data_IF_196668974572
#
_entry.id   IF_196668974572
#
_cell.length_a   1.000
_cell.length_b   1.000
_cell.length_c   1.000
_cell.angle_alpha   90.00
_cell.angle_beta   90.00
_cell.angle_gamma   90.00
#
_symmetry.space_group_name_H-M   'P 1'
#
loop_
_entity.id
_entity.type
_entity.pdbx_description
1 polymer ?
#
# COMPACT_ATOMS: atom_id res chain seq x y z
N UNK A 1 20.21 -4.02 -0.23
CA UNK A 1 19.55 -3.20 0.76
C UNK A 1 19.05 -1.97 0.16
N UNK A 2 19.88 -1.31 -0.16
CA UNK A 2 19.64 0.29 -0.48
C UNK A 2 18.65 -0.11 -2.19
N UNK A 3 18.39 -1.13 -3.09
CA UNK A 3 17.21 -0.77 -3.57
C UNK A 3 16.31 -1.34 -3.30
N UNK A 4 16.17 -1.98 -2.27
CA UNK A 4 15.23 -2.53 -1.62
C UNK A 4 14.03 -1.49 -0.84
N UNK A 5 15.38 0.06 -0.29
CA UNK A 5 15.17 1.28 0.62
C UNK A 5 13.94 2.05 -0.59
N UNK A 6 14.87 1.81 -1.87
CA UNK A 6 14.43 2.68 -2.87
C UNK A 6 13.03 2.29 -3.39
N UNK A 7 12.89 1.12 -3.24
CA UNK A 7 11.41 0.55 -4.07
C UNK A 7 10.47 0.74 -2.45
N UNK A 8 11.32 0.53 -1.76
CA UNK A 8 9.94 0.74 -0.15
C UNK A 8 9.65 2.23 -0.66
N UNK A 9 10.54 3.36 -1.12
CA UNK A 9 10.03 4.78 -0.76
C UNK A 9 9.14 4.98 -1.74
N UNK A 10 9.58 4.03 -3.30
CA UNK A 10 8.83 4.49 -4.36
C UNK A 10 7.62 4.26 -4.19
N UNK A 11 7.15 3.25 -3.79
CA UNK A 11 5.35 3.07 -2.66
C UNK A 11 4.94 3.82 -2.62
N UNK A 12 5.53 5.17 -1.97
CA UNK A 12 4.66 6.22 -1.39
C UNK A 12 3.96 6.70 -2.39
N UNK A 13 4.47 6.59 -3.73
CA UNK A 13 3.16 7.67 -4.86
C UNK A 13 1.80 7.29 -4.47
N UNK A 14 2.01 5.34 -4.67
CA UNK A 14 0.62 5.03 -4.51
C UNK A 14 -0.09 4.61 -3.11
N UNK A 15 0.42 4.86 -1.79
CA UNK A 15 0.17 4.82 -0.67
C UNK A 15 -0.43 5.88 -0.39
N UNK A 16 -0.04 7.01 -0.81
CA UNK A 16 -0.36 8.54 -0.46
C UNK A 16 -1.93 8.75 -1.49
N UNK A 17 -1.92 8.05 -2.44
CA UNK A 17 -3.14 8.14 -3.49
C UNK A 17 -4.56 7.41 -2.75
N UNK A 18 -3.59 6.28 -2.53
CA UNK A 18 -4.21 5.25 -1.56
C UNK A 18 -5.38 6.10 -0.73
N UNK A 19 -4.37 6.26 0.37
CA UNK A 19 -4.91 7.12 1.75
C UNK A 19 -5.64 8.20 1.38
N UNK A 20 -5.43 9.25 0.43
CA UNK A 20 -6.50 10.49 0.14
C UNK A 20 -7.54 9.86 -0.52
N UNK A 21 -7.63 8.52 -1.55
CA UNK A 21 -9.09 8.02 -1.62
C UNK A 21 -9.85 7.40 -0.87
N UNK A 22 -9.03 6.80 -0.26
CA UNK A 22 -9.54 6.03 1.27
C UNK A 22 -10.54 7.42 2.57
N UNK A 23 -10.11 8.14 2.27
CA UNK A 23 -10.42 9.64 2.84
C UNK A 23 -11.59 10.03 1.84
N UNK A 24 -11.58 10.29 1.27
CA UNK A 24 -12.90 10.87 0.14
C UNK A 24 -14.19 9.82 0.55
N UNK A 25 -13.70 8.15 0.32
CA UNK A 25 -14.80 7.32 0.10
C UNK A 25 -15.40 6.59 1.44
N UNK A 26 -14.35 7.12 2.19
CA UNK A 26 -14.56 6.28 3.74
C UNK A 26 -14.82 7.45 4.53
N UNK A 27 -14.53 8.51 4.40
CA UNK A 27 -13.97 9.16 5.55
C UNK A 27 -12.89 9.40 6.34
N UNK A 28 -11.94 8.11 5.97
CA UNK A 28 -10.93 8.16 7.05
C UNK A 28 -10.04 9.69 7.25
N UNK A 29 -9.34 9.07 8.37
CA UNK A 29 -8.78 10.29 8.77
C UNK A 29 -7.46 10.65 7.85
N UNK A 30 -7.22 11.96 7.33
CA UNK A 30 -5.91 11.85 6.32
C UNK A 30 -5.21 13.24 6.95
N UNK A 31 -4.02 13.67 6.95
CA UNK A 31 -3.49 14.76 6.74
C UNK A 31 -2.65 14.86 6.23
N UNK A 32 -2.93 16.17 5.09
CA UNK A 32 -2.30 16.87 4.25
C UNK A 32 -0.53 17.07 4.00
N UNK A 33 -0.82 17.64 5.70
CA UNK A 33 0.64 17.75 6.16
C UNK A 33 1.57 16.62 5.93
N UNK A 34 1.10 15.78 6.62
CA UNK A 34 1.96 14.71 6.57
C UNK A 34 2.33 13.68 4.91
N UNK A 35 1.23 13.90 4.17
CA UNK A 35 1.11 13.81 3.24
C UNK A 35 2.07 14.31 2.06
N UNK A 36 2.34 15.49 2.28
CA UNK A 36 2.88 16.49 1.92
C UNK A 36 4.90 16.11 2.33
N UNK A 37 5.02 15.91 3.01
CA UNK A 37 5.80 15.39 3.58
C UNK A 37 6.98 14.16 3.35
N UNK A 38 5.67 13.07 3.49
CA UNK A 38 5.94 11.92 2.32
C UNK A 38 6.33 12.00 0.90
N UNK A 39 5.75 13.31 0.35
CA UNK A 39 5.75 13.28 -0.79
C UNK A 39 7.00 13.96 -1.11
N UNK A 40 7.38 14.95 -0.48
CA UNK A 40 8.66 15.80 -0.87
C UNK A 40 9.73 15.10 -0.59
N UNK A 41 10.13 13.56 0.74
CA UNK A 41 10.67 12.79 0.66
C UNK A 41 10.95 11.55 -0.35
N UNK A 42 10.05 11.27 -0.77
CA UNK A 42 9.66 10.55 -2.06
C UNK A 42 10.08 11.43 -3.40
N UNK A 43 10.07 12.49 -3.98
CA UNK A 43 10.72 13.29 -4.72
C UNK A 43 12.06 13.34 -4.61
N UNK A 44 12.15 13.69 -3.17
CA UNK A 44 14.47 13.71 -2.97
C UNK A 44 14.71 12.60 -3.64
N UNK A 45 14.34 11.12 -3.05
CA UNK A 45 14.92 10.18 -3.96
C UNK A 45 15.02 9.74 -5.05
N UNK A 46 13.78 9.99 -5.79
CA UNK A 46 13.26 9.37 -7.27
C UNK A 46 14.96 10.42 -7.87
N UNK A 47 14.89 11.69 -7.10
CA UNK A 47 16.32 12.64 -8.11
C UNK A 47 17.67 12.11 -7.62
N UNK A 48 17.49 11.28 -6.66
CA UNK A 48 18.91 10.80 -6.36
C UNK A 48 19.37 9.70 -7.05
N UNK A 49 17.96 8.87 -7.46
CA UNK A 49 18.24 7.61 -7.59
C UNK A 49 19.06 6.94 -8.49
N UNK A 50 18.80 7.72 -9.84
CA UNK A 50 19.94 7.04 -11.14
C UNK A 50 21.18 7.10 -10.24
N UNK A 51 21.82 7.67 -9.44
CA UNK A 51 23.23 7.56 -8.46
C UNK A 51 23.39 6.35 -7.13
N UNK A 52 21.99 5.63 -7.20
CA UNK A 52 22.30 4.67 -6.45
C UNK A 52 23.09 3.70 -6.73
N UNK A 53 23.01 3.38 -7.86
CA UNK A 53 23.39 2.14 -8.70
C UNK A 53 25.12 2.10 -8.70
N UNK A 54 25.19 3.63 -8.67
CA UNK A 54 27.07 3.84 -8.53
C UNK A 54 27.43 4.01 -6.87
N UNK A 55 26.22 3.31 -6.04
CA UNK A 55 26.46 3.05 -4.62
C UNK A 55 27.27 5.04 -4.17
N UNK A 56 26.45 5.99 -4.62
CA UNK A 56 26.86 7.12 -4.56
C UNK A 56 25.90 7.58 -2.86
N UNK A 57 27.07 8.39 -2.20
CA UNK A 57 26.94 8.59 -0.67
C UNK A 57 25.87 9.38 -0.27
N UNK A 58 25.59 10.55 -1.07
CA UNK A 58 24.46 11.00 -0.91
C UNK A 58 23.38 10.62 -1.45
N UNK A 59 22.91 10.27 -2.52
CA UNK A 59 21.72 9.06 -2.37
C UNK A 59 22.06 8.48 -1.97
N UNK A 60 22.25 7.43 -1.21
CA UNK A 60 22.44 5.85 0.01
C UNK A 60 21.84 7.19 1.25
N UNK A 61 22.14 8.16 1.59
CA UNK A 61 22.14 9.26 2.63
C UNK A 61 20.45 9.85 2.51
N UNK A 62 19.69 10.17 1.47
CA UNK A 62 18.86 10.97 0.74
C UNK A 62 17.41 9.33 0.95
N UNK A 63 17.79 8.03 0.61
CA UNK A 63 17.03 6.93 0.66
C UNK A 63 16.94 6.80 2.09
N UNK A 64 18.12 6.75 2.99
CA UNK A 64 17.82 6.36 4.47
C UNK A 64 17.32 7.42 4.93
N UNK A 65 17.28 8.62 5.02
CA UNK A 65 16.78 9.70 5.60
C UNK A 65 15.31 10.06 5.27
N UNK A 66 14.79 9.68 4.17
CA UNK A 66 13.39 9.51 3.63
C UNK A 66 12.97 8.44 4.47
N UNK A 67 13.21 6.91 4.58
CA UNK A 67 13.08 5.73 4.91
C UNK A 67 12.64 6.05 7.04
N UNK A 68 13.65 7.23 6.99
CA UNK A 68 13.58 7.34 8.70
C UNK A 68 12.38 8.32 8.55
N UNK A 69 12.34 9.20 7.80
CA UNK A 69 11.06 10.17 7.83
C UNK A 69 9.89 9.57 7.84
N UNK A 70 9.79 8.71 6.92
CA UNK A 70 8.37 8.06 6.85
C UNK A 70 7.96 7.11 7.99
N UNK A 71 9.00 6.70 8.59
CA UNK A 71 8.89 6.47 10.04
C UNK A 71 8.28 6.68 11.26
N UNK A 72 8.68 8.15 10.97
CA UNK A 72 8.38 9.24 11.57
C UNK A 72 6.80 9.73 11.76
N UNK A 73 6.49 10.15 10.41
CA UNK A 73 5.04 10.40 9.60
C UNK A 73 4.44 9.26 10.03
N UNK A 74 4.62 8.03 10.08
CA UNK A 74 3.32 6.96 10.67
C UNK A 74 3.36 6.82 12.23
N UNK A 75 4.40 7.54 12.61
CA UNK A 75 4.13 7.79 14.29
C UNK A 75 3.49 9.08 14.39
N UNK A 76 3.25 10.09 14.06
CA UNK A 76 2.61 10.94 14.08
C UNK A 76 1.12 10.75 13.69
N UNK A 77 0.77 9.52 12.70
CA UNK A 77 -0.93 9.45 12.50
C UNK A 77 -1.16 8.56 13.63
N UNK A 78 -0.30 7.39 13.95
CA UNK A 78 -0.59 6.93 14.68
C UNK A 78 -1.06 5.29 13.93
N UNK A 79 -0.47 5.20 12.59
CA UNK A 79 -0.67 4.12 11.41
C UNK A 79 0.04 4.09 10.22
N UNK A 80 -0.22 2.95 9.66
CA UNK A 80 0.80 2.97 8.34
C UNK A 80 -0.19 4.11 7.41
N UNK A 81 -0.74 3.98 7.16
CA UNK A 81 -1.47 4.97 5.73
C UNK A 81 0.06 5.39 4.92
N UNK A 82 0.77 6.56 5.91
CA UNK A 82 1.78 7.58 5.41
C UNK A 82 2.45 6.78 4.66
N UNK A 83 2.77 5.45 4.81
CA UNK A 83 3.94 4.68 4.34
C UNK A 83 3.47 3.47 3.72
N UNK A 84 1.61 2.94 4.25
CA UNK A 84 1.51 1.67 2.95
C UNK A 84 0.17 1.25 2.87
N UNK A 85 -0.52 1.16 1.24
CA UNK A 85 -1.29 1.19 0.67
C UNK A 85 -1.16 -0.05 -0.15
N UNK A 86 -1.65 -0.16 -1.28
CA UNK A 86 -2.10 -1.56 -1.80
C UNK A 86 -0.84 -2.17 -2.68
N UNK A 87 0.11 -1.92 -2.81
CA UNK A 87 1.49 -2.03 -2.98
C UNK A 87 1.84 -2.52 -1.80
N UNK A 88 1.61 -2.20 -0.94
CA UNK A 88 2.04 -3.47 0.66
C UNK A 88 1.16 -4.48 0.61
N UNK A 89 -0.03 -3.81 0.22
CA UNK A 89 -1.09 -5.16 0.41
C UNK A 89 -0.53 -6.61 -0.27
N UNK A 90 0.02 -6.38 -1.71
CA UNK A 90 0.62 -6.97 -2.43
C UNK A 90 1.96 -7.51 -1.80
N UNK A 91 2.61 -6.89 -1.38
CA UNK A 91 3.88 -7.26 -0.72
C UNK A 91 3.67 -8.37 0.66
N UNK A 92 2.61 -7.76 1.66
CA UNK A 92 2.67 -8.81 3.13
C UNK A 92 1.71 -10.26 2.27
N UNK A 93 1.13 -10.03 1.28
CA UNK A 93 0.35 -11.31 0.34
C UNK A 93 2.01 -12.10 0.00
N UNK A 94 2.78 -11.96 -0.35
CA UNK A 94 3.63 -12.23 -0.95
C UNK A 94 4.68 -13.09 -0.07
N UNK A 95 4.50 -12.31 0.90
CA UNK A 95 5.58 -12.68 2.41
C UNK A 95 5.11 -13.89 2.77
N UNK A 96 3.53 -13.60 3.24
CA UNK A 96 3.05 -14.53 3.85
C UNK A 96 3.05 -16.40 3.00
N UNK A 97 2.54 -15.96 2.06
CA UNK A 97 2.64 -16.82 0.83
C UNK A 97 4.15 -17.73 0.38
N UNK A 98 4.79 -16.76 0.12
CA UNK A 98 6.22 -17.34 0.68
C UNK A 98 6.85 -18.26 2.13
N UNK A 99 5.76 -17.48 2.72
CA UNK A 99 6.37 -18.39 4.13
C UNK A 99 5.71 -19.95 4.30
N UNK A 100 4.49 -19.45 3.82
CA UNK A 100 3.72 -21.09 3.76
C UNK A 100 4.20 -22.03 3.36
N UNK A 101 4.90 -21.63 1.94
CA UNK A 101 5.51 -22.77 0.55
C UNK A 101 6.98 -22.70 1.10
N UNK A 102 7.46 -22.35 2.41
CA UNK A 102 8.98 -22.68 2.68
C UNK A 102 9.89 -21.88 1.72
N UNK A 103 9.88 -20.75 1.08
CA UNK A 103 10.40 -20.21 -0.18
C UNK A 103 11.23 -19.33 0.44
N UNK A 104 12.62 -18.98 -0.31
CA UNK A 104 13.89 -17.82 0.09
C UNK A 104 12.28 -16.39 0.42
N UNK A 105 12.67 -15.64 1.71
CA UNK A 105 12.72 -14.29 2.06
C UNK A 105 12.88 -13.97 1.04
N UNK A 106 11.93 -12.70 0.26
CA UNK A 106 13.13 -11.75 -0.45
C UNK A 106 12.96 -10.50 0.56
N UNK A 107 13.57 -9.16 0.27
CA UNK A 107 13.67 -7.96 0.74
C UNK A 107 12.07 -6.99 0.71
N UNK A 108 11.69 -6.81 1.79
CA UNK A 108 10.60 -6.23 1.61
C UNK A 108 10.27 -5.30 0.51
N UNK A 109 11.18 -3.88 0.70
CA UNK A 109 11.06 -3.03 -0.46
C UNK A 109 11.23 -3.43 -1.65
N UNK A 110 11.68 -4.70 -1.98
CA UNK A 110 11.71 -5.11 -3.68
C UNK A 110 10.26 -5.56 -3.76
N UNK A 111 9.69 -6.22 -2.95
CA UNK A 111 8.55 -6.84 -3.55
C UNK A 111 7.38 -5.44 -3.05
N UNK A 112 7.48 -4.63 -2.56
CA UNK A 112 6.87 -3.41 -2.27
C UNK A 112 6.98 -2.86 -3.85
N UNK A 113 8.26 -2.62 -4.38
CA UNK A 113 8.25 -1.69 -5.41
C UNK A 113 8.01 -2.27 -6.30
N UNK A 114 7.77 -3.62 -6.73
CA UNK A 114 6.86 -4.36 -7.23
C UNK A 114 5.72 -4.63 -7.60
N UNK A 115 4.86 -4.33 -6.45
CA UNK A 115 3.49 -3.98 -6.25
C UNK A 115 3.02 -2.61 -6.90
N UNK A 116 3.94 -1.36 -6.42
CA UNK A 116 4.10 0.07 -6.77
C UNK A 116 3.86 -0.15 -8.55
N UNK A 117 4.54 -1.18 -8.95
CA UNK A 117 4.24 -0.95 -10.18
C UNK A 117 2.89 -1.50 -11.01
N UNK A 118 2.78 -2.44 -10.09
CA UNK A 118 1.26 -3.24 -10.51
C UNK A 118 0.10 -2.14 -10.37
N UNK A 119 0.19 -1.66 -8.98
CA UNK A 119 -0.80 -0.64 -8.59
C UNK A 119 -1.24 0.60 -9.90
N UNK A 120 0.49 0.85 -9.84
CA UNK A 120 0.50 2.40 -10.94
C UNK A 120 -0.73 1.74 -12.16
N UNK A 121 0.27 0.25 -12.62
CA UNK A 121 -0.79 -0.20 -13.92
C UNK A 121 -2.11 0.08 -13.89
N UNK A 122 -2.47 -0.44 -12.90
CA UNK A 122 -4.21 -0.52 -12.24
C UNK A 122 -4.53 0.66 -12.17
N UNK A 123 -4.05 1.73 -11.90
CA UNK A 123 -4.80 3.49 -11.68
C UNK A 123 -4.60 4.09 -13.10
N UNK A 124 -3.52 3.68 -13.82
CA UNK A 124 -3.61 3.89 -15.64
C UNK A 124 -4.53 3.31 -16.60
N UNK A 125 -5.12 2.11 -15.58
CA UNK A 125 -6.15 1.20 -16.33
C UNK A 125 -7.62 1.86 -16.32
N UNK A 126 -7.61 2.71 -14.84
CA UNK A 126 -8.86 2.99 -14.47
C UNK A 126 -8.55 4.62 -14.85
N UNK A 127 -8.31 4.99 -14.88
CA UNK A 127 -7.95 6.80 -15.29
C UNK A 127 -8.56 6.80 -17.14
N UNK A 128 -8.20 5.88 -17.90
CA UNK A 128 -8.49 5.24 -19.22
C UNK A 128 -10.43 4.89 -18.79
N UNK A 129 -10.83 4.25 -17.97
CA UNK A 129 -12.32 3.72 -18.01
C UNK A 129 -12.93 4.92 -18.01
N UNK A 130 -14.43 4.75 -19.18
CA UNK A 130 -15.34 5.92 -18.72
C UNK A 130 -16.47 5.54 -17.85
N UNK A 131 -16.64 5.84 -16.33
CA UNK A 131 -17.46 5.53 -15.29
C UNK A 131 -18.72 5.55 -15.80
N UNK A 132 -20.13 5.13 -15.85
CA UNK A 132 -21.19 5.68 -15.75
C UNK A 132 -21.38 5.35 -14.68
N UNK A 133 -21.54 6.33 -13.53
CA UNK A 133 -22.21 6.40 -12.26
C UNK A 133 -23.72 6.20 -12.36
N UNK A 134 -24.28 6.26 -13.22
CA UNK A 134 -25.48 6.44 -13.32
C UNK A 134 -26.18 4.83 -13.81
N UNK A 135 -25.49 3.63 -14.11
CA UNK A 135 -25.88 2.43 -14.41
C UNK A 135 -24.74 1.22 -13.18
N UNK A 136 -24.44 2.16 -12.37
CA UNK A 136 -23.73 0.77 -11.20
C UNK A 136 -24.94 0.70 -10.15
N UNK A 137 -25.34 -0.98 -10.30
CA UNK A 137 -26.33 -1.47 -9.38
C UNK A 137 -25.99 -1.43 -7.81
N UNK A 138 -26.48 -1.27 -7.04
CA UNK A 138 -26.05 -1.94 -5.71
C UNK A 138 -25.46 -3.16 -5.83
N UNK A 139 -24.44 -3.31 -5.40
CA UNK A 139 -23.30 -4.71 -4.90
C UNK A 139 -23.60 -5.33 -3.67
N UNK A 140 -24.34 -6.07 -3.39
CA UNK A 140 -24.52 -6.64 -1.91
C UNK A 140 -23.30 -7.69 -1.60
N UNK A 141 -22.64 -7.45 -0.68
CA UNK A 141 -21.34 -8.06 -0.18
C UNK A 141 -21.67 -9.30 -0.13
N UNK A 142 -20.99 -10.67 -0.92
CA UNK A 142 -20.95 -11.98 -0.57
C UNK A 142 -19.89 -12.43 0.28
N UNK A 143 -20.52 -11.93 1.92
CA UNK A 143 -19.67 -12.73 3.12
C UNK A 143 -19.22 -13.63 3.09
N UNK A 144 -19.88 -14.80 2.34
CA UNK A 144 -19.72 -16.14 2.21
C UNK A 144 -18.81 -16.56 1.25
N UNK A 145 -18.44 -16.15 0.27
CA UNK A 145 -18.14 -16.08 -0.97
C UNK A 145 -16.49 -15.78 -0.70
N UNK A 146 -16.50 -14.46 -0.26
CA UNK A 146 -15.35 -13.51 0.70
C UNK A 146 -14.46 -14.62 1.54
N UNK A 147 -15.00 -14.87 2.98
CA UNK A 147 -14.54 -15.60 3.80
C UNK A 147 -14.12 -17.17 3.09
N UNK A 148 -14.37 -17.69 2.20
CA UNK A 148 -14.27 -18.56 1.44
C UNK A 148 -13.05 -18.54 1.07
N UNK A 149 -12.65 -17.96 0.02
CA UNK A 149 -11.65 -16.95 -0.43
C UNK A 149 -10.73 -16.72 0.63
N UNK A 150 -10.47 -16.25 1.78
CA UNK A 150 -9.76 -15.66 2.95
C UNK A 150 -9.17 -16.66 3.25
N UNK A 151 -9.92 -17.74 4.03
CA UNK A 151 -9.92 -19.06 4.14
C UNK A 151 -8.17 -20.42 3.23
N UNK A 152 -9.22 -19.85 1.82
CA UNK A 152 -8.20 -20.52 0.55
C UNK A 152 -6.95 -19.82 0.60
N UNK A 153 -6.81 -18.30 0.37
CA UNK A 153 -5.41 -17.91 0.52
C UNK A 153 -4.52 -17.76 1.57
N UNK A 154 -5.53 -17.41 2.95
CA UNK A 154 -4.63 -17.41 3.70
C UNK A 154 -4.34 -18.37 4.89
N UNK A 155 -5.06 -19.42 4.90
CA UNK A 155 -4.84 -20.24 5.76
C UNK A 155 -5.17 -20.31 7.12
N UNK A 156 -3.64 -20.49 8.06
CA UNK A 156 -3.57 -19.98 9.30
C UNK A 156 -3.92 -18.87 10.08
N UNK A 157 -4.00 -17.52 8.81
CA UNK A 157 -3.74 -16.20 9.56
C UNK A 157 -5.33 -16.25 8.83
N UNK A 158 -6.06 -16.75 8.02
CA UNK A 158 -7.71 -16.01 8.11
C UNK A 158 -8.43 -16.34 8.75
N UNK A 159 -8.66 -16.53 10.01
CA UNK A 159 -8.87 -16.13 11.18
C UNK A 159 -9.42 -15.00 11.63
N UNK A 160 -8.07 -13.93 11.64
CA UNK A 160 -7.23 -12.74 12.14
C UNK A 160 -8.28 -11.94 11.28
N UNK A 161 -7.80 -12.27 9.68
CA UNK A 161 -8.60 -11.29 9.02
C UNK A 161 -9.63 -11.11 8.82
N UNK A 162 -10.79 -12.54 8.73
CA UNK A 162 -12.16 -12.86 9.14
C UNK A 162 -12.49 -10.95 10.26
N UNK A 163 -12.30 -12.13 11.57
CA UNK A 163 -12.36 -11.18 12.77
C UNK A 163 -12.29 -9.55 12.64
N UNK A 164 -11.10 -9.60 11.83
CA UNK A 164 -10.94 -7.89 11.32
C UNK A 164 -11.97 -7.23 10.86
N UNK A 165 -12.70 -7.83 9.73
CA UNK A 165 -13.64 -7.61 8.73
C UNK A 165 -14.48 -7.47 9.75
N UNK A 166 -14.90 -8.76 10.46
CA UNK A 166 -16.32 -8.15 11.00
C UNK A 166 -16.37 -7.12 12.30
N UNK A 167 -15.25 -6.78 12.72
CA UNK A 167 -15.11 -5.74 13.54
C UNK A 167 -15.25 -4.05 12.42
N UNK A 168 -14.78 -4.27 11.65
CA UNK A 168 -14.09 -3.24 10.73
C UNK A 168 -15.42 -2.60 9.59
N UNK A 169 -16.09 -3.79 9.62
CA UNK A 169 -17.36 -3.97 8.17
C UNK A 169 -16.82 -3.20 7.22
N UNK A 170 -15.39 -2.88 6.52
CA UNK A 170 -14.99 -2.46 5.23
C UNK A 170 -15.42 -2.62 4.31
N UNK A 171 -15.89 -3.76 3.99
CA UNK A 171 -16.45 -4.08 2.34
C UNK A 171 -17.86 -4.11 2.79
N UNK A 172 -18.42 -3.54 3.54
CA UNK A 172 -20.11 -3.34 3.91
C UNK A 172 -19.94 -1.73 3.12
N UNK A 173 -20.17 -1.33 1.95
CA UNK A 173 -19.87 0.37 2.06
C UNK A 173 -22.13 0.88 2.37
N UNK A 174 -22.64 -0.55 1.84
CA UNK A 174 -24.27 0.35 1.82
C UNK A 174 -24.78 0.89 3.38
N UNK A 175 -24.01 0.42 4.57
CA UNK A 175 -24.48 1.11 5.65
C UNK A 175 -23.50 2.44 5.90
N UNK A 176 -22.57 3.00 5.21
CA UNK A 176 -21.43 4.21 5.49
C UNK A 176 -22.01 5.51 4.62
N UNK A 177 -23.62 5.63 4.78
CA UNK A 177 -24.23 7.28 4.55
C UNK A 177 -24.19 8.09 6.01
#
# INVERSE_FOLDING_TARGET
MITAGLGDMLGKYTCLLDWKMAHIITGEYYCKTIADIEKEAVEIVVEESTRIKDRNPEAIKAVTEALVLSGIAMSFVGNSRPASGSEHHLSHYWEMKFQAEGKKPVLHGIKVGIGMIIVTKMYEMLEQEHFDFTSLKERSFDYAAWEKKVNDCYQDAAPGIIALEEKTQKNNLSERN
#
